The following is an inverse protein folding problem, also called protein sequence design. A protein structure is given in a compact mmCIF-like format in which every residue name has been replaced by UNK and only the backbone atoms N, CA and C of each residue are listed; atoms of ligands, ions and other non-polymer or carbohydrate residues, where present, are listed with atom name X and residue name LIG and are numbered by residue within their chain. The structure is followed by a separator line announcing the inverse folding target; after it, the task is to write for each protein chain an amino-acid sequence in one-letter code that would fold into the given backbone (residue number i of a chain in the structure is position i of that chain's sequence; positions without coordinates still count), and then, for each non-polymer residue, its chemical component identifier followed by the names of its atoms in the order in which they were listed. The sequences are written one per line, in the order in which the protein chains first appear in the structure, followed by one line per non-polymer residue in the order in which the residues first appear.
data_IF_302050226965
#
_entry.id   IF_302050226965
#
_cell.length_a   1.000
_cell.length_b   1.000
_cell.length_c   1.000
_cell.angle_alpha   90.00
_cell.angle_beta   90.00
_cell.angle_gamma   90.00
#
_symmetry.space_group_name_H-M   'P 1'
#
loop_
_entity.id
_entity.type
_entity.pdbx_description
1 polymer ?
#
# COMPACT_ATOMS: atom_id res chain seq x y z
N UNK A 1 37.34 44.16 -4.50
CA UNK A 1 37.19 42.25 -4.81
C UNK A 1 36.12 41.79 -3.62
N UNK A 2 35.78 42.43 -2.67
CA UNK A 2 34.97 41.43 -1.42
C UNK A 2 33.81 41.73 -1.30
N UNK A 3 32.99 42.90 -2.22
CA UNK A 3 31.64 43.04 -1.75
C UNK A 3 30.89 42.20 -2.49
N UNK A 4 31.26 41.01 -3.87
CA UNK A 4 30.92 40.65 -5.10
C UNK A 4 30.69 39.14 -4.34
N UNK A 5 30.86 38.90 -3.66
CA UNK A 5 31.06 37.42 -2.76
C UNK A 5 30.05 36.91 -2.16
N UNK A 6 29.42 38.20 -1.14
CA UNK A 6 28.27 38.07 -0.11
C UNK A 6 27.06 37.53 -0.56
N UNK A 7 27.22 38.69 -1.88
CA UNK A 7 25.67 38.56 -2.80
C UNK A 7 25.61 36.91 -3.61
N UNK A 8 25.99 36.31 -3.80
CA UNK A 8 26.25 35.04 -4.49
C UNK A 8 25.67 34.10 -3.28
N UNK A 9 25.91 34.14 -1.64
CA UNK A 9 25.07 33.43 -1.08
C UNK A 9 24.07 33.09 -0.41
N UNK A 10 22.80 34.54 -1.22
CA UNK A 10 21.78 34.49 -0.58
C UNK A 10 20.46 33.74 -1.61
N UNK A 11 21.06 33.38 -2.97
CA UNK A 11 19.98 32.99 -3.55
C UNK A 11 19.88 30.92 -3.72
N UNK A 12 20.49 30.74 -3.19
CA UNK A 12 20.06 29.05 -2.96
C UNK A 12 19.17 28.66 -2.06
N UNK A 13 18.63 29.43 -1.12
CA UNK A 13 17.93 29.57 0.18
C UNK A 13 16.76 29.63 -0.03
N UNK A 14 16.10 30.48 -1.23
CA UNK A 14 14.78 30.78 -1.44
C UNK A 14 13.56 29.67 -2.68
N UNK A 15 14.98 28.48 -3.19
CA UNK A 15 14.07 27.50 -3.63
C UNK A 15 14.28 26.19 -2.98
N UNK A 16 14.07 26.11 -1.68
CA UNK A 16 14.65 25.27 -0.83
C UNK A 16 12.73 24.89 -0.24
N UNK A 17 11.87 25.95 0.17
CA UNK A 17 10.61 25.53 0.50
C UNK A 17 9.59 25.27 -0.59
N UNK A 18 9.77 23.94 -1.02
CA UNK A 18 8.72 23.48 -2.10
C UNK A 18 8.44 22.15 -1.74
N UNK A 19 9.10 21.01 -1.21
CA UNK A 19 9.04 19.56 -1.09
C UNK A 19 8.25 19.40 0.16
N UNK A 20 7.90 19.89 0.85
CA UNK A 20 7.06 19.81 2.19
C UNK A 20 5.03 20.11 2.01
N UNK A 21 4.94 19.17 1.09
CA UNK A 21 3.42 19.51 1.05
C UNK A 21 2.78 17.87 1.07
N UNK A 22 2.22 16.92 2.10
CA UNK A 22 1.77 15.82 2.14
C UNK A 22 0.85 15.89 2.61
N UNK A 23 -0.58 15.35 2.95
CA UNK A 23 -1.91 15.67 2.93
C UNK A 23 -2.32 16.00 4.53
N UNK A 24 -1.60 15.93 5.85
CA UNK A 24 -0.93 15.82 6.80
C UNK A 24 -0.43 17.18 7.20
N UNK A 25 -0.20 17.86 6.47
CA UNK A 25 0.76 19.11 7.21
C UNK A 25 -0.12 20.62 6.75
N UNK A 26 -0.18 21.47 7.79
CA UNK A 26 -0.67 23.10 7.84
C UNK A 26 -0.25 23.26 6.58
N UNK A 27 -1.56 23.78 5.43
CA UNK A 27 -1.63 24.26 4.31
C UNK A 27 -1.67 26.15 4.37
N UNK A 28 -0.40 26.71 3.55
CA UNK A 28 -0.02 28.35 3.85
C UNK A 28 -0.78 29.11 3.11
N UNK A 29 -2.00 28.17 2.21
CA UNK A 29 -3.61 28.63 1.34
C UNK A 29 -4.66 27.86 1.39
N UNK A 30 -5.73 28.83 1.75
CA UNK A 30 -6.64 28.03 1.69
C UNK A 30 -7.21 27.06 0.58
N UNK A 31 -7.32 25.53 0.56
CA UNK A 31 -7.63 24.94 -0.40
C UNK A 31 -9.27 24.24 -0.49
N UNK A 32 -9.44 24.60 -2.13
CA UNK A 32 -11.09 24.03 -1.86
C UNK A 32 -11.21 23.18 -1.34
N UNK A 33 -12.70 22.87 -0.80
CA UNK A 33 -13.07 21.41 -0.22
C UNK A 33 -12.95 20.67 -1.12
N UNK A 34 -12.07 19.33 -0.79
CA UNK A 34 -12.24 18.29 -1.79
C UNK A 34 -13.57 17.71 -2.00
N UNK A 35 -13.83 17.68 -3.42
CA UNK A 35 -15.30 16.67 -4.46
C UNK A 35 -15.26 15.50 -4.60
N UNK A 36 -16.20 14.82 -4.39
CA UNK A 36 -16.12 13.37 -5.09
C UNK A 36 -16.47 14.27 -6.42
N UNK A 37 -16.33 12.56 -7.22
CA UNK A 37 -16.33 12.56 -8.81
C UNK A 37 -17.86 13.64 -9.02
N UNK A 38 -18.76 13.85 -7.99
CA UNK A 38 -20.11 14.24 -8.49
C UNK A 38 -20.00 15.60 -8.21
N UNK A 39 -19.21 16.05 -7.98
CA UNK A 39 -18.99 17.43 -7.33
C UNK A 39 -19.35 17.97 -5.74
N UNK A 40 -20.07 16.59 -5.25
CA UNK A 40 -20.56 16.69 -3.62
C UNK A 40 -19.11 17.27 -2.70
N UNK A 41 -18.72 17.35 -1.45
CA UNK A 41 -18.19 17.30 -0.74
C UNK A 41 -17.76 16.25 -0.04
N UNK A 42 -16.62 16.08 -0.31
CA UNK A 42 -16.01 14.81 0.38
C UNK A 42 -16.19 14.62 1.92
N UNK A 43 -17.35 13.84 2.29
CA UNK A 43 -17.96 14.01 3.95
C UNK A 43 -17.38 12.62 4.81
N UNK A 44 -16.25 11.69 3.74
CA UNK A 44 -15.85 10.69 4.74
C UNK A 44 -14.82 9.66 3.72
N UNK A 45 -13.53 9.25 4.69
CA UNK A 45 -12.94 8.45 4.40
C UNK A 45 -12.78 7.02 3.81
N UNK A 46 -12.83 6.36 2.50
CA UNK A 46 -12.62 5.52 2.31
C UNK A 46 -10.88 5.21 2.52
N UNK A 47 -10.92 3.69 3.23
CA UNK A 47 -9.00 3.37 3.98
C UNK A 47 -9.13 1.98 3.91
N UNK A 48 -8.18 1.58 2.69
CA UNK A 48 -7.87 0.25 2.65
C UNK A 48 -7.97 -0.82 4.18
N UNK A 49 -8.09 -1.73 4.38
CA UNK A 49 -7.95 -2.23 4.66
C UNK A 49 -6.74 -3.34 5.37
N UNK A 50 -5.89 -2.86 6.34
CA UNK A 50 -4.74 -2.90 6.29
C UNK A 50 -4.76 -3.04 7.84
N UNK A 51 -4.05 -3.86 8.99
CA UNK A 51 -4.03 -4.33 9.97
C UNK A 51 -3.14 -5.87 10.23
N UNK A 52 -1.92 -5.08 9.96
CA UNK A 52 -1.07 -6.40 9.67
C UNK A 52 -1.04 -7.57 11.09
N UNK A 53 -1.06 -6.69 12.83
CA UNK A 53 -0.94 -7.40 14.00
C UNK A 53 -1.86 -8.39 14.10
N UNK A 54 -3.48 -8.00 13.24
CA UNK A 54 -4.54 -9.19 13.59
C UNK A 54 -4.85 -9.64 12.14
N UNK A 55 -3.80 -9.94 11.61
CA UNK A 55 -3.61 -10.49 9.92
C UNK A 55 -4.92 -10.06 9.41
N UNK A 56 -5.30 -9.06 9.27
CA UNK A 56 -6.25 -8.37 7.85
C UNK A 56 -4.82 -7.45 7.11
N UNK A 57 -4.80 -8.26 6.21
CA UNK A 57 -3.80 -8.54 4.73
C UNK A 57 -4.37 -8.47 3.55
N UNK A 58 -3.89 -7.96 2.31
CA UNK A 58 -4.29 -8.66 1.41
C UNK A 58 -3.73 -9.77 1.54
N UNK A 59 -4.89 -10.15 0.68
CA UNK A 59 -4.38 -12.36 0.68
C UNK A 59 -4.75 -12.65 -0.72
N UNK A 60 -3.37 -14.04 -1.31
CA UNK A 60 -2.29 -13.80 -0.32
C UNK A 60 -1.18 -12.80 -0.55
N UNK A 61 -0.07 -13.07 0.37
CA UNK A 61 0.57 -11.39 0.96
C UNK A 61 2.09 -12.60 1.23
N UNK A 62 3.09 -11.82 0.98
CA UNK A 62 4.07 -12.17 1.52
C UNK A 62 4.28 -11.84 2.81
N UNK A 63 3.81 -10.67 3.92
CA UNK A 63 3.71 -10.19 4.98
C UNK A 63 3.78 -11.76 6.01
N UNK A 64 2.56 -12.21 5.58
CA UNK A 64 2.14 -14.27 6.69
C UNK A 64 3.25 -15.00 7.32
N UNK A 65 4.65 -14.47 5.91
CA UNK A 65 5.72 -15.10 5.80
C UNK A 65 6.86 -14.92 7.11
N UNK A 66 6.43 -13.32 7.73
CA UNK A 66 7.17 -13.18 8.69
C UNK A 66 7.58 -13.82 10.15
N UNK A 67 8.27 -13.61 10.72
CA UNK A 67 8.99 -14.89 11.62
C UNK A 67 9.07 -16.03 11.27
N UNK A 68 9.37 -16.96 10.38
CA UNK A 68 8.88 -17.85 10.22
C UNK A 68 10.44 -18.45 10.09
N UNK A 69 10.72 -19.47 9.62
CA UNK A 69 12.27 -19.93 9.50
C UNK A 69 11.78 -21.40 8.68
N UNK A 70 10.73 -21.75 8.48
CA UNK A 70 10.59 -23.23 7.72
C UNK A 70 9.68 -22.62 5.91
N UNK A 71 9.67 -21.13 6.00
CA UNK A 71 8.91 -20.26 4.85
C UNK A 71 7.06 -21.11 4.95
N UNK A 72 6.39 -21.60 6.18
CA UNK A 72 5.12 -21.37 6.52
C UNK A 72 4.22 -20.46 6.77
N UNK A 73 3.21 -20.33 6.41
CA UNK A 73 2.09 -19.49 6.95
C UNK A 73 2.12 -19.27 8.30
N UNK A 74 2.56 -17.15 8.44
CA UNK A 74 2.44 -17.63 10.38
C UNK A 74 0.96 -16.63 10.36
N UNK A 75 -0.17 -16.87 9.81
CA UNK A 75 -1.38 -16.04 10.31
C UNK A 75 -2.05 -16.10 11.87
N UNK A 76 -1.70 -14.83 12.67
CA UNK A 76 -2.05 -14.61 14.12
C UNK A 76 -3.17 -15.44 13.84
N UNK A 77 -3.12 -16.39 15.29
CA UNK A 77 -4.18 -17.06 15.97
C UNK A 77 -4.56 -16.92 17.04
N UNK A 78 -5.60 -16.94 17.84
CA UNK A 78 -5.90 -16.88 19.30
C UNK A 78 -4.66 -17.82 20.50
N UNK A 79 -5.57 -19.61 19.72
CA UNK A 79 -4.63 -20.35 20.33
C UNK A 79 -4.14 -21.53 18.75
N UNK A 80 -2.94 -21.52 19.07
CA UNK A 80 -1.93 -22.39 17.76
C UNK A 80 -2.20 -23.65 18.01
N UNK A 81 -3.06 -24.30 19.23
CA UNK A 81 -2.93 -25.90 19.41
C UNK A 81 -4.50 -26.34 19.00
N UNK A 82 -5.44 -25.35 19.00
CA UNK A 82 -6.96 -25.25 18.52
C UNK A 82 -7.21 -25.64 17.19
N UNK A 83 -6.75 -27.64 16.13
CA UNK A 83 -6.99 -27.94 15.33
C UNK A 83 -8.17 -27.64 14.55
N UNK A 84 -9.26 -27.07 15.47
CA UNK A 84 -10.64 -26.91 14.55
C UNK A 84 -10.21 -25.15 13.83
N UNK A 85 -9.74 -24.55 14.08
CA UNK A 85 -9.66 -23.08 13.63
C UNK A 85 -8.87 -23.71 12.24
N UNK A 86 -9.39 -23.38 10.98
CA UNK A 86 -9.16 -23.54 10.19
C UNK A 86 -7.83 -22.29 9.60
N UNK A 87 -7.70 -21.62 10.33
CA UNK A 87 -6.34 -20.81 9.94
C UNK A 87 -5.37 -22.06 10.54
N UNK A 88 -4.96 -22.30 11.78
CA UNK A 88 -4.50 -23.22 12.52
C UNK A 88 -3.77 -24.29 11.37
N UNK A 89 -4.59 -24.53 10.57
CA UNK A 89 -4.15 -25.64 9.47
C UNK A 89 -3.64 -25.24 8.45
N UNK A 90 -4.22 -23.60 8.03
CA UNK A 90 -3.62 -23.10 7.22
C UNK A 90 -2.09 -22.41 7.21
N UNK A 91 -1.53 -22.27 8.59
CA UNK A 91 -0.17 -22.59 9.00
C UNK A 91 0.60 -23.33 8.91
N UNK A 92 0.30 -24.77 9.03
CA UNK A 92 0.79 -25.74 8.09
C UNK A 92 1.15 -25.95 6.72
N UNK A 93 0.46 -24.89 5.73
CA UNK A 93 1.22 -24.52 4.63
C UNK A 93 2.40 -24.39 4.50
N UNK A 94 3.31 -24.50 3.10
CA UNK A 94 4.42 -23.35 2.55
C UNK A 94 4.03 -22.75 1.79
N UNK A 95 3.77 -22.05 2.32
CA UNK A 95 3.11 -20.44 1.33
C UNK A 95 1.72 -20.55 0.34
N UNK A 96 1.87 -19.67 -0.26
CA UNK A 96 0.54 -19.06 -1.01
C UNK A 96 0.68 -19.89 -2.31
N UNK A 97 -0.40 -20.12 -2.91
CA UNK A 97 -0.52 -20.64 -4.74
C UNK A 97 0.16 -19.27 -5.30
N UNK A 98 1.08 -19.48 -6.46
CA UNK A 98 1.70 -18.47 -7.08
C UNK A 98 0.14 -18.10 -8.45
N UNK A 99 -0.37 -18.54 -8.77
CA UNK A 99 -1.94 -18.06 -9.09
C UNK A 99 -2.87 -17.74 -9.09
N UNK A 100 -2.91 -17.67 -7.99
CA UNK A 100 -4.20 -17.36 -6.75
C UNK A 100 -4.42 -15.52 -7.08
N UNK A 101 -5.37 -14.90 -7.69
CA UNK A 101 -5.77 -13.47 -7.08
C UNK A 101 -5.04 -13.08 -5.84
N UNK A 102 -4.57 -12.07 -5.88
CA UNK A 102 -4.73 -10.80 -4.54
C UNK A 102 -5.85 -10.54 -4.30
N UNK A 103 -6.44 -10.60 -3.22
CA UNK A 103 -7.43 -9.40 -3.13
C UNK A 103 -7.28 -8.79 -1.75
N UNK A 104 -7.83 -7.50 -1.60
CA UNK A 104 -7.99 -6.63 -0.03
C UNK A 104 -9.22 -6.02 -0.11
N UNK A 105 -9.34 -5.74 1.02
CA UNK A 105 -10.11 -5.10 1.44
C UNK A 105 -10.70 -3.23 2.05
N UNK A 106 -11.63 -2.60 1.78
CA UNK A 106 -11.72 -1.50 2.05
C UNK A 106 -12.93 -1.10 3.27
N UNK A 107 -12.53 -0.29 3.57
CA UNK A 107 -13.61 0.54 4.89
C UNK A 107 -15.19 0.42 4.43
N UNK A 108 -15.87 0.68 3.36
CA UNK A 108 -16.33 0.99 2.47
C UNK A 108 -16.74 0.30 0.88
N UNK A 109 -17.62 0.07 0.54
CA UNK A 109 -17.86 -0.55 -1.05
C UNK A 109 -17.18 0.77 -1.54
N UNK A 110 -16.22 0.10 -2.74
CA UNK A 110 -15.61 1.18 -3.67
C UNK A 110 -16.43 1.43 -4.59
N UNK A 111 -17.04 2.56 -5.37
CA UNK A 111 -17.19 2.31 -7.10
C UNK A 111 -16.42 1.74 -8.13
N UNK A 112 -17.28 0.61 -8.94
CA UNK A 112 -16.79 0.21 -9.75
C UNK A 112 -15.25 0.48 -10.59
N UNK A 113 -16.49 1.45 -11.01
CA UNK A 113 -15.25 2.74 -12.12
C UNK A 113 -14.08 3.26 -11.56
N UNK A 114 -13.74 3.67 -10.13
CA UNK A 114 -12.48 3.75 -9.80
C UNK A 114 -11.60 2.69 -9.86
N UNK A 115 -11.72 1.29 -10.26
CA UNK A 115 -10.89 0.34 -10.37
C UNK A 115 -10.12 0.67 -11.67
N UNK A 116 -9.18 0.84 -11.90
CA UNK A 116 -8.81 1.03 -13.29
C UNK A 116 -7.14 0.83 -13.33
N UNK A 117 -6.73 -0.39 -13.58
CA UNK A 117 -5.19 -0.87 -14.23
C UNK A 117 -4.16 0.07 -14.53
N UNK A 118 -3.37 0.46 -14.20
CA UNK A 118 -2.71 1.13 -14.66
C UNK A 118 -2.89 2.94 -14.27
N UNK A 119 -4.23 2.97 -13.45
CA UNK A 119 -4.49 4.27 -13.41
C UNK A 119 -4.27 4.93 -12.11
N UNK A 120 -5.96 4.29 -11.08
CA UNK A 120 -6.13 4.00 -9.69
C UNK A 120 -5.67 3.03 -9.00
N UNK A 121 -5.24 1.89 -9.82
CA UNK A 121 -4.18 0.89 -9.58
C UNK A 121 -3.11 0.69 -10.04
N UNK A 122 -1.92 0.19 -9.58
CA UNK A 122 -0.20 0.34 -9.81
C UNK A 122 0.17 -0.50 -9.27
N UNK A 123 0.97 -1.68 -9.96
CA UNK A 123 1.46 -2.75 -9.17
C UNK A 123 3.19 -2.73 -9.32
N UNK A 124 3.71 -2.70 -8.40
CA UNK A 124 5.38 -3.13 -8.36
C UNK A 124 5.60 -4.18 -7.89
N UNK A 125 6.96 -4.53 -9.11
CA UNK A 125 7.79 -5.56 -8.64
C UNK A 125 8.65 -5.22 -7.76
N UNK A 126 9.01 -5.91 -6.50
CA UNK A 126 9.90 -5.13 -5.61
C UNK A 126 11.14 -6.04 -5.04
N UNK A 127 12.38 -5.88 -4.46
CA UNK A 127 12.98 -6.69 -3.79
C UNK A 127 12.93 -6.53 -2.49
N UNK A 128 13.29 -7.83 -2.23
CA UNK A 128 12.76 -7.82 -0.33
C UNK A 128 14.31 -8.53 0.17
N UNK A 129 13.98 -7.87 1.63
CA UNK A 129 15.23 -8.52 2.49
C UNK A 129 14.90 -10.13 2.69
N UNK A 130 14.20 -10.76 2.29
CA UNK A 130 13.89 -11.93 2.67
C UNK A 130 12.01 -12.42 2.66
N UNK A 131 11.75 -13.74 3.17
CA UNK A 131 10.23 -14.42 3.34
C UNK A 131 9.94 -13.66 4.18
N UNK A 132 8.80 -12.69 4.27
CA UNK A 132 8.18 -12.25 5.33
C UNK A 132 8.90 -10.70 5.48
N UNK A 133 10.30 -10.48 4.69
CA UNK A 133 10.91 -9.35 4.61
C UNK A 133 10.09 -7.86 4.18
N UNK A 134 10.66 -6.81 4.88
CA UNK A 134 10.48 -5.32 4.25
C UNK A 134 11.29 -5.03 2.91
N UNK A 135 10.16 -4.40 2.23
CA UNK A 135 10.72 -3.79 0.52
C UNK A 135 11.98 -2.87 0.67
N UNK A 136 12.97 -3.25 -0.19
CA UNK A 136 14.37 -2.35 -0.32
C UNK A 136 14.44 -2.13 -1.46
N UNK A 137 13.60 -2.44 -2.51
CA UNK A 137 13.75 -1.43 -3.96
C UNK A 137 12.72 -1.58 -4.92
N UNK A 138 11.95 -1.12 -5.73
CA UNK A 138 11.43 -1.03 -6.56
C UNK A 138 12.25 -1.58 -7.90
N UNK A 139 11.96 -2.48 -8.26
CA UNK A 139 12.14 -3.22 -10.21
C UNK A 139 11.74 -2.76 -11.23
N UNK A 140 10.86 -2.71 -11.36
CA UNK A 140 9.64 -2.51 -12.44
C UNK A 140 7.89 -1.93 -12.09
N UNK A 141 7.31 -1.35 -12.53
CA UNK A 141 6.44 -1.15 -12.57
C UNK A 141 5.21 -2.27 -13.78
N UNK A 142 4.26 -2.83 -13.19
CA UNK A 142 4.16 -4.01 -14.02
C UNK A 142 3.06 -3.09 -15.28
N UNK A 143 2.97 -3.88 -16.21
CA UNK A 143 2.29 -3.37 -17.32
C UNK A 143 0.71 -3.83 -17.01
N UNK A 144 -0.36 -3.37 -17.12
CA UNK A 144 -1.27 -3.14 -17.10
C UNK A 144 -2.24 -4.12 -17.91
N UNK A 145 -2.88 -4.91 -18.05
CA UNK A 145 -3.59 -5.96 -19.11
C UNK A 145 -2.33 -6.65 -19.61
N UNK A 146 -1.39 -6.71 -19.43
CA UNK A 146 -0.44 -7.36 -19.78
C UNK A 146 -0.04 -8.82 -18.79
N UNK A 147 0.49 -7.64 -17.60
CA UNK A 147 1.39 -8.79 -16.50
C UNK A 147 0.34 -9.01 -15.25
N UNK A 148 -0.91 -7.74 -15.08
CA UNK A 148 -2.15 -7.50 -14.51
C UNK A 148 -3.05 -7.39 -14.69
N UNK A 149 -4.44 -7.96 -14.07
CA UNK A 149 -5.81 -7.17 -14.00
C UNK A 149 -6.22 -6.99 -12.87
N UNK A 150 -7.48 -6.11 -13.18
CA UNK A 150 -8.21 -5.18 -11.52
C UNK A 150 -9.45 -6.00 -11.99
N UNK A 151 -10.00 -6.52 -10.99
CA UNK A 151 -11.38 -6.77 -11.02
C UNK A 151 -12.14 -6.53 -9.61
N UNK A 152 -13.81 -5.88 -9.48
CA UNK A 152 -13.91 -6.55 -8.25
C UNK A 152 -14.34 -7.60 -7.88
N UNK A 153 -14.13 -8.47 -7.36
CA UNK A 153 -15.63 -9.47 -6.99
C UNK A 153 -16.83 -9.47 -6.86
N UNK A 154 -17.67 -10.23 -7.90
CA UNK A 154 -18.85 -10.46 -8.06
C UNK A 154 -19.29 -10.82 -6.50
N UNK A 155 -20.42 -9.99 -6.82
CA UNK A 155 -21.57 -10.17 -5.15
C UNK A 155 -22.61 -11.05 -5.59
#
# INVERSE_FOLDING_TARGET
MQARLFAAALLPSLFLAACGGGSNSPRAVDTPVATNNDGSPVTGIITARFDPSNGVVPNPTNLLLSGTTDLTVNIPVPDPTDFSNPRVAINALDGFGTVSPMSTGFSVPIKPSSVSAGSSVRVFQVTLTGPGGGVTGITNELQPNVEYVTALPSS
#
